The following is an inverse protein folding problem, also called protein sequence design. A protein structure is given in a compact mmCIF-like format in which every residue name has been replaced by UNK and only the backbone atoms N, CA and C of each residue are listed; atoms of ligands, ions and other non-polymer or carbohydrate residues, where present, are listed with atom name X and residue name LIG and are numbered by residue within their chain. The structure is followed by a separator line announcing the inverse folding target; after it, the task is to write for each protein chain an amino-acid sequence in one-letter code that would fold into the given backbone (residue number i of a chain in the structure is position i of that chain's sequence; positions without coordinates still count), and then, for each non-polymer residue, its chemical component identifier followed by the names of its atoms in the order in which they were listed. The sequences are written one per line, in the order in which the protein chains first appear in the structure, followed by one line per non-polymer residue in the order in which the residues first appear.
data_IF_233070833320
#
_entry.id   IF_233070833320
#
_cell.length_a   1.000
_cell.length_b   1.000
_cell.length_c   1.000
_cell.angle_alpha   90.00
_cell.angle_beta   90.00
_cell.angle_gamma   90.00
#
_symmetry.space_group_name_H-M   'P 1'
#
loop_
_entity.id
_entity.type
_entity.pdbx_description
1 polymer ?
#
# COMPACT_ATOMS: atom_id res chain seq x y z
N UNK A 1 23.01 48.74 -3.20
CA UNK A 1 22.39 48.89 -1.69
C UNK A 1 22.23 47.60 -0.77
N UNK A 2 23.13 47.25 -0.27
CA UNK A 2 22.16 46.23 0.96
C UNK A 2 21.73 46.46 2.28
N UNK A 3 20.15 46.19 2.07
CA UNK A 3 19.38 46.51 2.97
C UNK A 3 18.92 45.51 3.62
N UNK A 4 19.99 45.67 5.20
CA UNK A 4 19.63 45.11 5.73
C UNK A 4 18.67 44.19 6.84
N UNK A 5 18.30 43.11 7.02
CA UNK A 5 17.14 42.70 7.34
C UNK A 5 16.61 43.37 8.74
N UNK A 6 15.38 43.49 8.77
CA UNK A 6 14.47 44.20 9.91
C UNK A 6 15.17 43.84 11.41
N UNK A 7 15.71 44.37 11.74
CA UNK A 7 15.89 44.31 13.59
C UNK A 7 14.61 44.10 14.51
N UNK A 8 14.01 43.18 14.38
CA UNK A 8 12.67 43.25 15.21
C UNK A 8 13.17 43.08 16.74
N UNK A 9 13.53 43.82 17.31
CA UNK A 9 13.83 44.02 18.83
C UNK A 9 12.63 43.25 19.84
N UNK A 10 12.36 42.15 19.40
CA UNK A 10 12.19 41.50 20.63
C UNK A 10 11.99 41.52 22.19
N UNK A 11 10.94 42.42 22.85
CA UNK A 11 10.67 41.94 24.31
C UNK A 11 10.34 41.19 24.57
N UNK A 12 11.01 39.88 24.89
CA UNK A 12 10.59 38.64 25.23
C UNK A 12 10.34 38.26 26.46
N UNK A 13 10.55 39.51 27.63
CA UNK A 13 10.82 39.73 28.87
C UNK A 13 8.87 39.94 29.34
N UNK A 14 8.12 40.62 28.64
CA UNK A 14 7.40 40.90 28.49
C UNK A 14 5.81 39.74 28.73
N UNK A 15 6.49 38.45 28.03
CA UNK A 15 6.00 37.86 27.03
C UNK A 15 5.40 36.77 28.65
N UNK A 16 4.37 35.87 28.58
CA UNK A 16 4.09 34.58 28.98
C UNK A 16 4.62 33.81 28.34
N UNK A 17 5.09 32.33 29.92
CA UNK A 17 5.59 31.12 29.46
C UNK A 17 4.76 30.61 28.37
N UNK A 18 3.73 30.76 28.16
CA UNK A 18 2.71 30.23 26.94
C UNK A 18 3.05 31.00 25.53
N UNK A 19 2.98 32.45 25.30
CA UNK A 19 3.33 32.83 24.37
C UNK A 19 4.99 32.75 23.57
N UNK A 20 5.51 32.61 24.53
CA UNK A 20 7.16 31.99 24.34
C UNK A 20 7.11 30.63 23.59
N UNK A 21 6.05 29.70 24.32
CA UNK A 21 6.12 28.52 23.70
C UNK A 21 5.63 28.41 22.36
N UNK A 22 4.78 29.48 22.38
CA UNK A 22 3.84 29.01 21.14
C UNK A 22 4.48 29.83 19.55
N UNK A 23 5.41 31.18 20.27
CA UNK A 23 6.03 31.38 19.43
C UNK A 23 7.42 30.68 18.64
N UNK A 24 7.84 29.86 19.92
CA UNK A 24 8.82 28.91 19.78
C UNK A 24 8.38 27.76 18.87
N UNK A 25 7.19 27.37 19.00
CA UNK A 25 6.17 26.24 18.48
C UNK A 25 6.71 26.57 16.78
N UNK A 26 5.93 27.86 16.43
CA UNK A 26 5.79 28.55 15.28
C UNK A 26 7.54 28.10 15.02
N UNK A 27 8.26 29.05 15.13
CA UNK A 27 9.58 29.38 14.50
C UNK A 27 10.55 27.93 14.71
N UNK A 28 9.63 26.62 15.14
CA UNK A 28 10.68 25.27 15.17
C UNK A 28 11.54 25.18 15.97
N UNK A 29 11.85 25.89 17.08
CA UNK A 29 12.60 25.70 18.50
C UNK A 29 12.07 25.14 19.09
N UNK A 30 13.02 24.03 19.51
CA UNK A 30 12.51 22.86 20.84
C UNK A 30 12.67 23.32 21.88
N UNK A 31 11.97 23.76 22.77
CA UNK A 31 11.99 23.99 24.49
C UNK A 31 11.72 22.74 25.15
N UNK A 32 12.72 22.14 26.17
CA UNK A 32 12.12 21.42 27.22
C UNK A 32 11.33 21.70 27.98
N UNK A 33 10.77 20.77 28.84
CA UNK A 33 9.65 21.02 29.43
C UNK A 33 9.66 21.91 30.81
N UNK A 34 11.36 21.40 31.08
CA UNK A 34 11.76 21.93 32.15
C UNK A 34 12.20 23.47 32.50
N UNK A 35 12.16 23.98 31.74
CA UNK A 35 12.64 25.08 31.61
C UNK A 35 12.04 26.30 32.48
N UNK A 36 12.65 27.13 32.64
CA UNK A 36 12.04 28.42 33.75
C UNK A 36 11.95 29.34 32.30
N UNK A 37 11.22 30.36 32.65
CA UNK A 37 11.15 31.52 32.59
C UNK A 37 12.11 32.58 31.46
N UNK A 38 13.21 32.44 32.21
CA UNK A 38 14.48 33.24 32.40
C UNK A 38 15.13 32.04 30.99
N UNK A 39 15.29 31.15 31.28
CA UNK A 39 15.64 30.32 30.44
C UNK A 39 15.67 30.29 28.58
N UNK A 40 14.15 30.27 28.58
CA UNK A 40 13.55 30.23 27.70
C UNK A 40 14.08 32.38 27.00
N UNK A 41 13.83 32.49 27.67
CA UNK A 41 13.96 34.19 27.20
C UNK A 41 15.66 34.34 26.86
N UNK A 42 16.17 34.07 27.99
CA UNK A 42 17.85 33.91 27.02
C UNK A 42 18.32 32.79 25.42
N UNK A 43 17.16 31.86 25.44
CA UNK A 43 17.36 31.00 24.44
C UNK A 43 16.62 31.35 23.33
N UNK A 44 15.54 32.49 23.06
CA UNK A 44 15.27 33.14 22.68
C UNK A 44 15.95 33.99 21.57
N UNK A 45 16.21 35.18 22.58
CA UNK A 45 17.18 36.07 22.59
C UNK A 45 18.65 35.69 21.69
N UNK A 46 19.03 34.55 22.24
CA UNK A 46 20.06 33.66 21.24
C UNK A 46 20.11 33.22 19.69
N UNK A 47 18.73 33.04 19.79
CA UNK A 47 18.47 32.36 18.58
C UNK A 47 17.76 33.86 17.57
N UNK A 48 17.33 34.64 17.82
CA UNK A 48 16.63 35.73 17.19
C UNK A 48 17.96 36.94 16.88
N UNK A 49 19.43 36.90 17.83
CA UNK A 49 20.12 37.46 17.60
C UNK A 49 20.79 36.90 16.32
N UNK A 50 21.14 35.62 15.42
CA UNK A 50 21.32 35.41 14.72
C UNK A 50 20.90 35.45 13.33
N UNK A 51 22.34 35.74 12.56
CA UNK A 51 21.92 36.96 11.26
C UNK A 51 21.00 36.35 10.30
N UNK A 52 20.46 34.54 10.14
CA UNK A 52 20.24 33.72 9.43
C UNK A 52 18.52 33.37 10.02
N UNK A 53 17.95 33.84 11.45
CA UNK A 53 16.92 33.57 11.84
C UNK A 53 16.14 34.53 11.51
N UNK A 54 15.29 33.72 10.42
CA UNK A 54 14.28 34.49 10.00
C UNK A 54 12.55 33.75 10.91
N UNK A 55 11.75 35.16 10.76
CA UNK A 55 10.91 34.74 11.92
C UNK A 55 9.10 34.90 11.22
N UNK A 56 8.91 33.18 11.47
CA UNK A 56 7.97 32.52 10.89
C UNK A 56 6.57 33.34 10.94
N UNK A 57 6.55 34.07 12.29
CA UNK A 57 5.26 34.45 12.78
C UNK A 57 4.86 35.67 12.19
N UNK A 58 5.47 36.29 10.95
CA UNK A 58 5.34 37.22 10.21
C UNK A 58 5.09 36.96 8.58
N UNK A 59 5.26 35.36 8.14
CA UNK A 59 4.54 35.07 7.20
C UNK A 59 2.80 34.56 7.75
N UNK A 60 1.78 35.77 7.37
CA UNK A 60 0.49 35.75 7.08
C UNK A 60 0.61 33.99 6.76
N UNK A 61 -0.66 33.72 7.10
CA UNK A 61 -0.75 32.88 6.87
C UNK A 61 -1.71 32.23 5.02
N UNK A 62 -0.54 31.88 4.32
CA UNK A 62 -0.51 31.57 2.91
C UNK A 62 -0.98 30.07 3.25
N UNK A 63 -2.22 29.74 3.00
CA UNK A 63 -2.66 27.77 3.27
C UNK A 63 -2.04 28.03 1.62
N UNK A 64 -0.85 26.80 2.34
CA UNK A 64 0.81 26.11 1.26
C UNK A 64 -0.42 24.73 1.01
N UNK A 65 -1.67 25.23 -0.27
CA UNK A 65 -2.21 24.40 -1.31
C UNK A 65 -0.44 23.68 -1.96
N UNK A 66 -0.21 22.52 -1.71
CA UNK A 66 1.02 21.89 -2.39
C UNK A 66 1.02 22.04 -4.27
N UNK A 67 1.23 22.97 -4.73
CA UNK A 67 1.36 22.67 -6.06
C UNK A 67 3.33 22.99 -6.19
N UNK A 68 3.45 22.07 -7.00
CA UNK A 68 4.82 22.56 -7.12
C UNK A 68 4.94 23.54 -8.15
N UNK A 69 6.41 24.03 -7.55
CA UNK A 69 7.01 25.19 -8.18
C UNK A 69 6.55 25.46 -9.99
N UNK A 70 6.06 26.78 -9.76
CA UNK A 70 6.43 27.65 -10.61
C UNK A 70 5.94 28.72 -10.65
N UNK A 71 5.74 30.02 -9.91
CA UNK A 71 5.17 31.22 -10.04
C UNK A 71 6.38 32.56 -10.02
N UNK A 72 6.80 32.66 -11.54
CA UNK A 72 6.27 33.78 -11.99
C UNK A 72 7.22 35.03 -11.82
N UNK A 73 7.77 35.72 -12.55
CA UNK A 73 8.11 36.95 -12.65
C UNK A 73 8.51 37.35 -14.56
N UNK A 74 7.50 37.94 -14.88
CA UNK A 74 7.06 38.81 -16.05
C UNK A 74 6.24 39.94 -15.48
N UNK A 75 6.36 41.38 -15.52
CA UNK A 75 7.86 42.11 -16.29
C UNK A 75 7.44 43.37 -16.18
N UNK A 76 8.35 43.98 -15.81
CA UNK A 76 8.97 45.18 -16.26
C UNK A 76 10.20 45.06 -17.61
N UNK A 77 9.42 44.88 -18.48
CA UNK A 77 10.26 44.83 -20.26
C UNK A 77 11.31 46.18 -19.47
N UNK A 78 11.73 46.61 -18.99
CA UNK A 78 13.62 46.34 -19.83
C UNK A 78 13.76 44.79 -19.93
N UNK A 79 13.74 44.20 -21.33
CA UNK A 79 13.87 43.11 -21.61
C UNK A 79 13.87 41.47 -21.66
N UNK A 80 12.79 41.13 -21.49
CA UNK A 80 13.05 39.24 -21.65
C UNK A 80 12.14 38.91 -22.71
N UNK A 81 12.43 37.93 -23.29
CA UNK A 81 11.78 37.13 -24.39
C UNK A 81 10.46 36.02 -24.59
N UNK A 82 10.66 35.64 -25.56
CA UNK A 82 9.16 35.19 -26.24
C UNK A 82 8.71 33.70 -25.94
N UNK A 83 8.36 33.62 -24.49
CA UNK A 83 8.00 31.71 -24.27
C UNK A 83 7.22 31.59 -23.34
N UNK A 84 6.14 32.51 -22.87
CA UNK A 84 5.27 32.42 -21.69
C UNK A 84 3.88 32.87 -22.23
N UNK A 85 3.72 33.13 -23.63
CA UNK A 85 1.83 33.50 -23.41
C UNK A 85 0.76 31.73 -23.42
N UNK A 86 0.64 31.18 -21.96
CA UNK A 86 -0.23 30.46 -22.29
C UNK A 86 -1.52 31.88 -22.15
N UNK A 87 -2.35 31.67 -22.77
CA UNK A 87 -3.68 31.38 -23.06
C UNK A 87 -4.82 30.61 -21.96
N UNK A 88 -5.10 31.63 -20.91
CA UNK A 88 -6.39 31.43 -19.96
C UNK A 88 -7.39 30.69 -20.75
N UNK A 89 -7.15 29.36 -20.91
CA UNK A 89 -7.90 28.65 -21.40
C UNK A 89 -9.17 28.09 -19.83
N UNK A 90 -10.42 29.34 -20.04
CA UNK A 90 -11.65 28.66 -18.92
C UNK A 90 -11.78 27.76 -18.63
N UNK A 91 -11.44 27.48 -17.45
CA UNK A 91 -11.94 25.95 -17.26
C UNK A 91 -13.24 25.07 -17.69
N UNK A 92 -13.65 24.04 -17.85
CA UNK A 92 -14.54 23.58 -18.79
C UNK A 92 -15.95 23.31 -17.65
N UNK A 93 -16.95 23.63 -17.95
CA UNK A 93 -17.85 23.51 -16.93
C UNK A 93 -18.07 21.98 -16.37
N UNK A 94 -17.78 20.68 -17.00
CA UNK A 94 -17.27 19.45 -16.30
C UNK A 94 -16.53 19.34 -15.09
N UNK A 95 -15.18 20.23 -15.65
CA UNK A 95 -14.17 20.15 -14.30
C UNK A 95 -14.47 21.28 -13.12
N UNK A 96 -15.73 21.82 -13.25
CA UNK A 96 -16.02 22.69 -12.01
C UNK A 96 -17.13 21.65 -11.48
N UNK A 97 -16.85 21.98 -9.73
CA UNK A 97 -17.76 21.28 -9.23
C UNK A 97 -19.04 21.51 -8.87
N UNK A 98 -20.31 21.05 -8.95
CA UNK A 98 -20.23 19.53 -8.45
C UNK A 98 -19.90 18.28 -9.72
N UNK A 99 -19.59 18.42 -10.93
CA UNK A 99 -19.85 17.22 -12.15
C UNK A 99 -18.38 16.94 -12.08
N UNK A 100 -17.39 17.60 -11.88
CA UNK A 100 -15.94 17.12 -11.35
C UNK A 100 -15.93 15.54 -10.90
N UNK A 101 -17.03 15.58 -9.81
CA UNK A 101 -16.81 13.86 -9.32
C UNK A 101 -17.69 13.45 -9.77
N UNK A 102 -18.45 13.74 -11.16
CA UNK A 102 -18.63 12.12 -11.92
C UNK A 102 -17.44 11.90 -13.00
N UNK A 103 -16.41 12.43 -13.27
CA UNK A 103 -15.28 11.93 -13.97
C UNK A 103 -14.34 11.41 -13.18
N UNK A 104 -13.97 11.44 -11.89
CA UNK A 104 -13.10 10.67 -11.18
C UNK A 104 -14.00 9.43 -9.89
N UNK A 105 -13.96 8.00 -10.47
CA UNK A 105 -14.72 7.49 -9.65
C UNK A 105 -14.47 7.05 -8.09
N UNK A 106 -13.15 7.40 -7.67
CA UNK A 106 -12.32 7.32 -6.49
C UNK A 106 -12.66 8.37 -5.32
N UNK A 107 -12.60 9.29 -5.99
CA UNK A 107 -13.08 10.72 -5.58
C UNK A 107 -15.00 10.41 -5.13
N UNK A 108 -15.36 9.90 -5.81
CA UNK A 108 -16.69 9.52 -5.51
C UNK A 108 -17.24 8.76 -4.51
N UNK A 109 -16.18 7.37 -4.39
CA UNK A 109 -16.26 6.81 -3.28
C UNK A 109 -16.15 7.55 -2.07
N UNK A 110 -15.31 8.28 -2.21
CA UNK A 110 -14.36 8.82 -0.42
C UNK A 110 -15.44 10.09 -0.35
N UNK A 111 -16.23 10.63 -0.97
CA UNK A 111 -17.31 11.45 -0.35
C UNK A 111 -18.17 11.18 -0.21
N UNK A 112 -19.02 11.80 0.31
CA UNK A 112 -20.66 11.40 0.76
C UNK A 112 -21.72 11.44 -0.52
N UNK A 113 -20.60 11.88 -1.62
CA UNK A 113 -21.34 12.04 -3.36
C UNK A 113 -22.12 10.61 -3.24
N UNK A 114 -21.96 9.35 -3.02
CA UNK A 114 -22.58 8.14 -2.85
C UNK A 114 -23.61 8.39 -2.15
N UNK A 115 -24.27 9.62 -1.62
CA UNK A 115 -25.46 9.23 -0.94
C UNK A 115 -26.36 10.50 -1.25
N UNK A 116 -26.03 11.71 -1.94
CA UNK A 116 -26.31 12.49 -3.31
C UNK A 116 -27.38 11.61 -4.40
N UNK A 117 -28.26 12.44 -4.56
CA UNK A 117 -28.74 12.27 -5.88
C UNK A 117 -28.21 11.97 -7.41
N UNK A 118 -27.46 11.14 -7.22
CA UNK A 118 -26.61 10.73 -8.55
C UNK A 118 -27.62 11.09 -9.78
N UNK A 119 -28.58 10.49 -9.83
CA UNK A 119 -29.93 10.82 -11.09
C UNK A 119 -29.93 12.01 -11.02
N UNK A 120 -30.23 12.80 -10.70
CA UNK A 120 -30.94 14.53 -10.20
C UNK A 120 -29.28 15.51 -11.16
N UNK A 121 -28.22 14.80 -10.91
CA UNK A 121 -26.86 15.43 -11.00
C UNK A 121 -26.29 14.76 -12.11
N UNK A 122 -26.88 14.05 -12.75
CA UNK A 122 -26.45 13.31 -14.26
C UNK A 122 -27.22 14.09 -15.05
N UNK A 123 -28.44 13.99 -14.40
CA UNK A 123 -29.57 14.77 -15.47
C UNK A 123 -28.92 15.83 -15.75
N UNK A 124 -29.08 17.07 -14.52
CA UNK A 124 -28.47 18.36 -14.67
C UNK A 124 -27.13 18.31 -15.56
N UNK A 125 -26.15 17.18 -15.49
CA UNK A 125 -24.74 17.34 -16.55
C UNK A 125 -24.86 17.10 -17.50
N UNK A 126 -26.30 16.27 -18.27
CA UNK A 126 -26.43 16.00 -19.18
C UNK A 126 -27.16 17.15 -20.03
N UNK A 127 -27.89 18.50 -19.26
CA UNK A 127 -29.02 19.78 -19.73
C UNK A 127 -27.53 20.37 -19.74
N UNK A 128 -26.03 20.33 -19.20
CA UNK A 128 -25.74 21.46 -19.32
C UNK A 128 -24.79 21.08 -20.58
N UNK A 129 -24.50 19.60 -20.97
CA UNK A 129 -24.07 20.07 -22.19
C UNK A 129 -24.54 20.05 -23.48
N UNK A 130 -25.75 19.70 -23.42
CA UNK A 130 -27.01 20.06 -24.22
C UNK A 130 -26.94 21.48 -24.36
N UNK A 131 -27.02 22.64 -23.76
CA UNK A 131 -27.20 24.02 -23.75
C UNK A 131 -25.87 24.94 -24.24
N UNK A 132 -24.13 23.93 -23.84
CA UNK A 132 -22.70 24.06 -24.10
C UNK A 132 -22.84 24.07 -26.22
N UNK A 133 -23.86 23.07 -26.35
CA UNK A 133 -23.96 22.82 -27.94
C UNK A 133 -22.91 21.38 -28.45
N UNK A 134 -21.74 21.73 -27.33
CA UNK A 134 -20.66 20.53 -27.84
C UNK A 134 -20.70 18.86 -26.44
N UNK A 135 -21.17 18.57 -27.68
CA UNK A 135 -21.48 17.11 -26.33
C UNK A 135 -20.27 16.26 -26.87
N UNK A 136 -19.43 15.96 -25.56
CA UNK A 136 -18.24 14.99 -25.76
C UNK A 136 -18.54 13.85 -25.50
N UNK A 137 -18.62 12.98 -26.17
CA UNK A 137 -19.13 11.53 -25.73
C UNK A 137 -18.36 11.05 -24.87
N UNK A 138 -16.93 10.91 -25.14
CA UNK A 138 -16.00 10.61 -24.21
C UNK A 138 -16.30 10.83 -23.09
N UNK A 139 -16.39 11.76 -22.20
CA UNK A 139 -16.80 12.84 -21.32
C UNK A 139 -17.91 12.02 -20.53
N UNK A 140 -19.03 12.28 -21.16
CA UNK A 140 -20.38 11.74 -20.86
C UNK A 140 -20.40 10.17 -20.78
N UNK A 141 -19.66 9.34 -21.60
CA UNK A 141 -19.66 7.99 -21.55
C UNK A 141 -19.05 7.98 -19.85
N UNK A 142 -17.63 8.54 -19.50
CA UNK A 142 -17.12 8.30 -18.38
C UNK A 142 -18.38 8.30 -17.20
N UNK A 143 -18.64 9.87 -17.15
CA UNK A 143 -19.91 10.46 -16.29
C UNK A 143 -21.21 9.23 -15.96
N UNK A 144 -21.65 8.56 -17.36
CA UNK A 144 -22.61 7.76 -17.18
C UNK A 144 -21.98 6.47 -16.67
N UNK A 145 -20.89 5.84 -16.75
CA UNK A 145 -20.06 4.46 -16.07
C UNK A 145 -20.05 4.65 -14.87
N UNK A 146 -19.36 6.07 -14.53
CA UNK A 146 -19.19 6.31 -13.05
C UNK A 146 -20.24 6.18 -11.99
N UNK A 147 -21.43 7.30 -12.42
CA UNK A 147 -22.37 7.08 -11.75
C UNK A 147 -23.39 5.43 -11.85
N UNK A 148 -23.42 4.73 -13.44
CA UNK A 148 -23.62 2.98 -12.76
C UNK A 148 -22.87 2.59 -11.46
N UNK A 149 -21.65 2.52 -11.70
CA UNK A 149 -20.32 2.08 -10.76
C UNK A 149 -20.88 2.52 -8.95
N UNK A 150 -21.10 4.05 -9.09
CA UNK A 150 -21.77 4.18 -7.71
C UNK A 150 -23.17 4.03 -7.37
N UNK A 151 -23.93 3.32 -8.43
CA UNK A 151 -25.18 3.33 -8.30
C UNK A 151 -25.33 1.53 -7.79
N UNK A 152 -24.02 1.08 -8.45
CA UNK A 152 -23.67 -0.56 -7.75
C UNK A 152 -23.50 -0.96 -6.47
N UNK A 153 -22.76 0.31 -6.54
CA UNK A 153 -21.93 0.37 -4.97
C UNK A 153 -22.50 0.85 -3.40
N UNK A 154 -24.06 1.28 -4.13
CA UNK A 154 -24.60 1.64 -3.21
C UNK A 154 -25.65 1.02 -2.97
N UNK A 155 -25.87 0.13 -3.92
CA UNK A 155 -27.09 -1.23 -3.17
C UNK A 155 -26.06 -2.17 -3.01
N UNK A 156 -25.12 -2.54 -3.33
CA UNK A 156 -24.16 -3.40 -2.27
C UNK A 156 -23.90 -3.09 -1.35
N UNK A 157 -23.38 -1.74 -0.38
CA UNK A 157 -23.37 -1.29 0.72
C UNK A 157 -25.05 -1.43 1.34
N UNK A 158 -25.66 -1.25 0.53
CA UNK A 158 -27.19 -1.54 1.99
C UNK A 158 -27.52 -3.29 1.47
N UNK A 159 -27.21 -3.73 0.78
CA UNK A 159 -27.24 -5.01 0.90
C UNK A 159 -26.45 -5.92 2.36
N UNK A 160 -25.02 -5.06 2.37
CA UNK A 160 -24.17 -6.09 3.28
C UNK A 160 -24.73 -5.51 4.78
N UNK A 161 -25.26 -4.40 4.32
CA UNK A 161 -25.89 -3.88 5.57
C UNK A 161 -27.06 -4.40 6.62
N UNK A 162 -28.13 -4.61 5.48
CA UNK A 162 -29.50 -5.42 5.97
C UNK A 162 -28.47 -6.86 6.31
N UNK A 163 -27.98 -8.01 5.68
CA UNK A 163 -27.30 -8.67 5.98
C UNK A 163 -26.73 -8.98 7.13
N UNK A 164 -25.94 -7.88 7.64
CA UNK A 164 -25.41 -7.62 9.22
C UNK A 164 -26.24 -7.68 9.97
N UNK A 165 -27.51 -6.93 9.99
CA UNK A 165 -28.64 -6.59 10.66
C UNK A 165 -29.48 -8.24 11.05
N UNK A 166 -29.74 -8.51 9.80
CA UNK A 166 -30.66 -9.81 9.97
C UNK A 166 -29.50 -10.89 10.80
N UNK A 167 -28.57 -11.29 10.54
CA UNK A 167 -27.21 -12.49 11.43
C UNK A 167 -27.29 -11.57 12.49
N UNK A 168 -27.20 -10.60 13.08
CA UNK A 168 -27.31 -9.67 14.73
C UNK A 168 -29.33 -10.10 15.18
N UNK A 169 -30.21 -10.17 14.30
CA UNK A 169 -31.06 -10.72 14.56
C UNK A 169 -31.37 -11.83 14.79
N UNK A 170 -30.88 -12.60 14.07
CA UNK A 170 -30.63 -14.22 14.21
C UNK A 170 -29.72 -14.58 15.32
N UNK A 171 -28.75 -13.86 16.03
CA UNK A 171 -28.28 -13.85 17.33
C UNK A 171 -29.02 -13.69 18.26
N UNK A 172 -29.88 -12.71 17.95
CA UNK A 172 -30.46 -12.18 19.26
C UNK A 172 -31.45 -13.35 19.43
N UNK A 173 -32.41 -13.59 18.78
CA UNK A 173 -33.39 -14.74 18.64
C UNK A 173 -32.70 -15.84 19.39
N UNK A 174 -31.58 -16.60 18.97
CA UNK A 174 -30.84 -17.70 19.65
C UNK A 174 -30.32 -17.27 20.97
N UNK A 175 -29.58 -16.15 21.24
CA UNK A 175 -29.75 -15.71 22.27
C UNK A 175 -31.21 -15.85 23.89
N UNK A 176 -32.22 -15.32 22.93
CA UNK A 176 -33.62 -15.40 23.66
C UNK A 176 -33.94 -16.66 23.52
N UNK A 177 -34.03 -17.22 23.07
CA UNK A 177 -34.15 -18.62 22.94
C UNK A 177 -33.46 -19.62 23.96
N UNK A 178 -32.23 -19.22 23.79
CA UNK A 178 -31.15 -19.81 25.44
C UNK A 178 -31.44 -19.16 26.62
N UNK A 179 -31.91 -17.75 26.80
CA UNK A 179 -32.16 -17.26 28.01
C UNK A 179 -32.73 -17.52 28.48
N UNK A 180 -32.29 -18.16 29.39
CA UNK A 180 -33.47 -18.47 31.14
C UNK A 180 -33.47 -17.69 31.53
N UNK A 181 -34.76 -16.72 31.97
CA UNK A 181 -35.50 -15.62 33.46
C UNK A 181 -34.53 -16.64 34.43
N UNK A 182 -33.50 -16.03 34.57
CA UNK A 182 -32.48 -16.51 35.81
C UNK A 182 -32.92 -14.81 36.67
N UNK A 183 -33.56 -14.92 37.65
CA UNK A 183 -34.16 -14.12 38.27
C UNK A 183 -32.44 -12.97 38.90
N UNK A 184 -32.57 -11.96 38.55
CA UNK A 184 -31.99 -11.08 39.33
C UNK A 184 -30.99 -11.60 41.00
N UNK A 185 -29.82 -11.91 40.54
CA UNK A 185 -29.57 -11.97 41.96
C UNK A 185 -29.35 -10.95 43.22
N UNK A 186 -30.01 -10.71 44.09
CA UNK A 186 -29.60 -9.95 44.62
C UNK A 186 -28.15 -9.63 45.36
N UNK A 187 -27.82 -8.54 45.16
CA UNK A 187 -26.21 -8.14 45.68
C UNK A 187 -25.86 -8.31 46.72
N UNK A 188 -25.20 -9.09 46.96
CA UNK A 188 -24.46 -9.14 48.57
C UNK A 188 -24.41 -7.79 49.39
N UNK A 189 -24.57 -8.06 50.43
CA UNK A 189 -23.69 -6.18 50.76
C UNK A 189 -22.41 -6.30 50.54
N UNK A 190 -21.87 -5.16 49.93
CA UNK A 190 -20.48 -5.75 50.01
C UNK A 190 -19.41 -5.21 51.51
N UNK A 191 -19.16 -6.02 51.76
CA UNK A 191 -17.89 -5.91 53.01
C UNK A 191 -16.86 -5.76 52.72
N UNK A 192 -16.75 -4.85 53.45
CA UNK A 192 -15.58 -3.46 53.44
C UNK A 192 -14.31 -4.58 53.87
N UNK A 193 -13.85 -5.04 52.61
CA UNK A 193 -12.59 -5.60 53.15
C UNK A 193 -11.39 -4.48 54.12
N UNK A 194 -11.41 -5.16 54.96
CA UNK A 194 -10.10 -4.96 56.55
C UNK A 194 -8.94 -3.98 55.52
N UNK A 195 -8.73 -3.06 55.95
CA UNK A 195 -7.04 -2.70 55.43
C UNK A 195 -6.28 -2.66 56.16
N UNK A 196 -5.75 -3.65 56.69
CA UNK A 196 -4.98 -4.18 57.62
C UNK A 196 -3.97 -5.04 57.50
N UNK A 197 -2.98 -4.43 55.87
CA UNK A 197 -2.01 -5.10 55.46
C UNK A 197 -0.93 -5.43 56.15
N UNK A 198 -0.81 -6.63 56.33
CA UNK A 198 0.08 -7.49 57.47
C UNK A 198 1.62 -6.83 56.60
N UNK A 199 2.76 -7.17 56.95
CA UNK A 199 4.01 -6.84 56.34
C UNK A 199 4.47 -8.02 54.78
N UNK A 200 4.10 -9.43 55.87
CA UNK A 200 4.23 -9.96 54.43
C UNK A 200 3.70 -10.73 53.55
N UNK A 201 1.94 -10.09 53.57
CA UNK A 201 0.80 -9.89 52.57
C UNK A 201 1.23 -8.98 51.85
N UNK A 202 1.94 -7.85 52.08
CA UNK A 202 2.53 -6.35 51.54
C UNK A 202 3.60 -7.34 50.22
N UNK A 203 4.45 -7.68 51.06
CA UNK A 203 5.75 -8.44 50.30
C UNK A 203 5.01 -9.48 49.22
N UNK A 204 4.00 -10.16 49.46
CA UNK A 204 3.43 -11.35 48.48
C UNK A 204 2.60 -10.24 47.43
N UNK A 205 2.13 -9.53 47.66
CA UNK A 205 1.44 -8.75 46.30
C UNK A 205 2.43 -7.99 45.82
N UNK A 206 3.08 -7.71 46.16
CA UNK A 206 4.12 -6.80 45.43
C UNK A 206 5.05 -7.68 44.31
N UNK A 207 5.50 -9.69 45.63
CA UNK A 207 6.06 -10.71 44.60
C UNK A 207 5.23 -10.82 43.18
N UNK A 208 3.74 -11.23 43.97
CA UNK A 208 2.28 -11.87 42.87
C UNK A 208 2.74 -10.29 41.58
N UNK A 209 2.86 -8.98 41.68
CA UNK A 209 2.43 -7.88 41.06
C UNK A 209 4.08 -8.17 40.19
N UNK A 210 4.93 -8.28 40.46
CA UNK A 210 6.42 -8.53 39.85
C UNK A 210 5.53 -9.69 38.82
N UNK A 211 5.24 -10.72 39.15
CA UNK A 211 5.38 -12.02 38.78
C UNK A 211 4.13 -11.60 37.22
N UNK A 212 3.30 -11.14 37.64
CA UNK A 212 2.05 -10.89 36.99
C UNK A 212 2.85 -9.76 35.76
N UNK A 213 3.93 -8.65 36.30
CA UNK A 213 3.56 -8.26 35.16
C UNK A 213 4.99 -9.03 34.21
N UNK A 214 5.50 -9.68 35.24
CA UNK A 214 6.57 -10.39 34.10
C UNK A 214 5.87 -11.48 32.52
N UNK A 215 5.01 -12.11 33.33
CA UNK A 215 3.69 -13.14 33.07
C UNK A 215 3.27 -12.15 31.72
N UNK A 216 2.87 -10.79 32.08
CA UNK A 216 2.13 -10.24 30.74
C UNK A 216 3.19 -9.65 29.53
N UNK A 217 4.47 -9.72 30.03
CA UNK A 217 5.62 -8.87 29.52
C UNK A 217 6.05 -10.32 28.48
N UNK A 218 6.03 -11.64 28.82
CA UNK A 218 6.13 -12.65 28.54
C UNK A 218 5.43 -12.72 27.18
N UNK A 219 4.04 -13.16 27.61
CA UNK A 219 3.23 -13.21 26.72
C UNK A 219 2.67 -12.29 25.50
N UNK A 220 2.95 -11.11 25.61
CA UNK A 220 3.39 -10.08 24.81
C UNK A 220 4.49 -10.39 24.15
N UNK A 221 5.59 -10.89 24.42
CA UNK A 221 6.76 -11.21 23.21
C UNK A 221 5.94 -12.10 22.95
N UNK A 222 5.72 -13.78 23.41
CA UNK A 222 4.94 -14.16 22.81
C UNK A 222 3.94 -13.91 21.43
N UNK A 223 2.97 -13.14 21.66
CA UNK A 223 1.93 -12.19 21.04
C UNK A 223 2.73 -11.50 19.55
N UNK A 224 4.04 -10.72 19.93
CA UNK A 224 4.68 -10.52 19.08
C UNK A 224 5.06 -11.65 18.12
N UNK A 225 5.71 -12.25 18.38
CA UNK A 225 6.21 -13.37 17.58
C UNK A 225 5.57 -14.41 16.82
N UNK A 226 4.39 -14.70 17.46
CA UNK A 226 3.06 -15.49 16.63
C UNK A 226 2.59 -14.59 15.28
N UNK A 227 2.65 -13.12 16.24
CA UNK A 227 2.08 -11.64 14.35
C UNK A 227 2.96 -12.18 13.36
N UNK A 228 4.40 -11.88 13.52
CA UNK A 228 5.80 -12.05 12.75
C UNK A 228 5.62 -13.05 12.15
N UNK A 229 5.91 -14.50 12.48
CA UNK A 229 5.74 -15.35 11.61
C UNK A 229 4.50 -15.90 10.85
N UNK A 230 3.37 -15.01 11.44
CA UNK A 230 2.15 -14.96 10.91
C UNK A 230 2.60 -14.30 9.27
N UNK A 231 3.16 -13.13 9.57
CA UNK A 231 2.74 -12.24 8.27
C UNK A 231 4.21 -13.13 7.33
N UNK A 232 5.15 -13.42 7.95
CA UNK A 232 5.47 -14.40 7.17
C UNK A 232 5.54 -15.50 6.47
N UNK A 233 4.54 -16.47 7.23
CA UNK A 233 4.32 -17.07 6.39
C UNK A 233 3.06 -16.80 5.55
N UNK A 234 2.24 -15.23 5.56
CA UNK A 234 1.07 -14.98 4.59
C UNK A 234 1.98 -14.44 3.59
N UNK A 235 2.97 -13.91 3.36
CA UNK A 235 3.78 -13.25 2.62
C UNK A 235 4.50 -14.94 1.72
N UNK A 236 5.05 -15.18 2.11
CA UNK A 236 5.25 -16.52 1.99
C UNK A 236 4.09 -17.50 0.69
N UNK A 237 3.05 -17.50 1.36
CA UNK A 237 2.08 -17.81 0.92
C UNK A 237 1.26 -17.02 -0.79
N UNK A 238 1.53 -15.46 -0.72
CA UNK A 238 1.39 -14.88 -1.49
C UNK A 238 2.18 -14.81 -2.68
N UNK A 239 3.50 -15.25 -2.34
CA UNK A 239 4.66 -15.58 -3.26
C UNK A 239 4.77 -16.80 -4.04
N UNK A 240 3.84 -17.73 -3.55
CA UNK A 240 3.44 -18.82 -3.98
C UNK A 240 2.15 -18.90 -4.55
N UNK A 241 1.41 -18.02 -4.56
CA UNK A 241 0.13 -17.69 -4.91
C UNK A 241 0.20 -17.25 -6.63
N UNK A 242 0.99 -15.80 -6.12
CA UNK A 242 1.30 -15.02 -7.52
C UNK A 242 2.45 -15.98 -8.43
N UNK A 243 2.82 -16.52 -7.76
CA UNK A 243 3.66 -17.44 -8.76
C UNK A 243 2.29 -18.24 -9.46
N UNK A 244 1.50 -18.12 -10.70
CA UNK A 244 1.19 -19.08 -11.83
C UNK A 244 1.93 -20.00 -11.83
N UNK A 245 1.75 -21.02 -12.53
CA UNK A 245 2.53 -22.31 -12.94
C UNK A 245 3.36 -21.86 -14.07
N UNK A 246 4.68 -22.16 -14.24
CA UNK A 246 5.82 -21.19 -15.00
C UNK A 246 4.91 -21.43 -16.66
N UNK A 247 4.42 -22.41 -16.86
CA UNK A 247 3.84 -22.68 -18.51
C UNK A 247 2.84 -21.82 -18.60
N UNK A 248 1.84 -21.16 -17.90
CA UNK A 248 0.55 -20.16 -17.92
C UNK A 248 1.13 -18.79 -18.31
N UNK A 249 2.52 -18.54 -17.14
CA UNK A 249 2.95 -16.99 -17.28
C UNK A 249 3.87 -17.18 -18.48
N UNK A 250 3.89 -17.75 -19.57
CA UNK A 250 4.76 -18.07 -20.73
C UNK A 250 3.82 -17.26 -21.77
N UNK A 251 2.25 -18.22 -21.38
CA UNK A 251 1.01 -17.89 -23.03
C UNK A 251 1.06 -16.02 -22.48
N UNK A 252 0.66 -15.42 -21.38
CA UNK A 252 0.17 -14.64 -20.77
C UNK A 252 0.92 -13.45 -20.92
N UNK A 253 2.58 -12.93 -20.58
CA UNK A 253 3.18 -12.06 -20.03
C UNK A 253 4.17 -11.91 -21.44
N UNK A 254 4.42 -13.12 -22.62
CA UNK A 254 5.19 -12.54 -23.62
C UNK A 254 6.35 -11.95 -23.23
N UNK A 255 6.99 -12.36 -22.01
CA UNK A 255 8.48 -12.30 -21.85
C UNK A 255 9.06 -13.60 -22.28
N UNK A 256 10.10 -13.26 -23.14
CA UNK A 256 11.23 -13.80 -23.80
C UNK A 256 11.90 -14.35 -22.10
N UNK A 257 11.84 -15.85 -22.24
CA UNK A 257 12.34 -16.83 -21.18
C UNK A 257 13.81 -16.43 -20.77
N UNK A 258 14.36 -15.92 -20.10
CA UNK A 258 15.51 -16.01 -19.38
C UNK A 258 16.34 -17.33 -19.86
N UNK A 259 17.55 -17.60 -20.02
CA UNK A 259 18.72 -18.54 -20.49
C UNK A 259 18.56 -19.33 -19.15
N UNK A 260 18.51 -18.96 -17.85
CA UNK A 260 18.82 -19.63 -16.60
C UNK A 260 17.11 -20.81 -16.55
N UNK A 261 15.91 -19.83 -16.54
CA UNK A 261 14.75 -20.48 -16.68
C UNK A 261 14.78 -21.73 -17.57
N UNK A 262 15.06 -21.50 -18.72
CA UNK A 262 15.02 -22.30 -19.83
C UNK A 262 15.81 -23.58 -19.05
N UNK A 263 17.04 -23.53 -19.28
CA UNK A 263 18.01 -24.41 -18.92
C UNK A 263 17.29 -25.04 -17.22
N UNK A 264 16.73 -24.09 -16.55
CA UNK A 264 16.41 -24.98 -15.59
C UNK A 264 14.88 -25.87 -15.34
N UNK A 265 14.67 -25.26 -16.78
CA UNK A 265 12.89 -26.26 -17.27
C UNK A 265 13.30 -27.21 -17.99
N UNK A 266 14.74 -27.42 -18.78
CA UNK A 266 15.21 -28.42 -19.30
C UNK A 266 15.45 -29.30 -18.47
N UNK A 267 16.45 -28.80 -17.38
CA UNK A 267 17.25 -30.39 -16.69
C UNK A 267 15.83 -30.85 -15.81
N UNK A 268 14.62 -29.73 -15.42
CA UNK A 268 13.45 -30.48 -14.87
C UNK A 268 12.62 -31.91 -15.60
N UNK A 269 12.56 -31.14 -16.78
CA UNK A 269 11.72 -32.27 -17.42
C UNK A 269 12.86 -33.41 -17.77
N UNK A 270 14.03 -33.54 -18.25
CA UNK A 270 14.87 -34.41 -17.76
C UNK A 270 14.94 -35.51 -17.05
N UNK A 271 14.85 -34.67 -15.87
CA UNK A 271 14.94 -35.54 -14.44
C UNK A 271 13.45 -36.14 -13.93
N UNK A 272 12.58 -35.29 -14.87
CA UNK A 272 10.88 -36.29 -14.54
C UNK A 272 11.00 -37.26 -15.58
N UNK A 273 11.63 -37.32 -16.92
CA UNK A 273 11.82 -38.41 -17.67
C UNK A 273 12.47 -39.98 -17.55
N UNK A 274 13.43 -39.32 -16.81
CA UNK A 274 14.28 -40.10 -15.81
C UNK A 274 13.27 -40.64 -14.91
N UNK A 275 12.90 -39.99 -14.07
CA UNK A 275 12.18 -40.85 -12.79
C UNK A 275 10.90 -41.51 -13.69
N UNK A 276 10.13 -41.54 -14.46
CA UNK A 276 8.95 -42.07 -14.73
C UNK A 276 9.22 -42.87 -15.42
N UNK A 277 10.48 -43.26 -16.35
CA UNK A 277 10.70 -44.39 -17.15
C UNK A 277 11.96 -45.54 -15.88
N UNK A 278 12.08 -45.13 -14.51
CA UNK A 278 12.70 -45.68 -13.98
C UNK A 278 13.80 -46.26 -14.47
N UNK A 279 15.01 -45.46 -15.22
CA UNK A 279 16.25 -45.87 -15.65
C UNK A 279 16.72 -44.30 -15.53
N UNK A 280 18.16 -45.38 -15.04
CA UNK A 280 19.07 -44.07 -14.85
C UNK A 280 20.06 -43.21 -15.87
N UNK A 281 19.05 -43.51 -17.08
CA UNK A 281 19.19 -42.39 -18.58
C UNK A 281 18.13 -42.23 -19.28
N UNK A 282 18.37 -41.59 -20.12
CA UNK A 282 17.31 -40.67 -21.27
C UNK A 282 17.93 -40.59 -22.35
N UNK A 283 17.17 -41.02 -23.66
CA UNK A 283 17.35 -40.62 -24.70
C UNK A 283 17.28 -39.21 -25.72
N UNK A 284 18.24 -38.73 -25.90
CA UNK A 284 17.97 -37.25 -27.24
C UNK A 284 15.75 -37.70 -27.72
N UNK A 285 16.05 -38.85 -28.50
CA UNK A 285 14.74 -39.43 -29.04
C UNK A 285 13.83 -39.22 -28.16
N UNK A 286 14.04 -39.75 -27.08
CA UNK A 286 12.85 -39.80 -26.27
C UNK A 286 12.12 -38.10 -25.74
N UNK A 287 13.42 -37.12 -25.77
CA UNK A 287 13.07 -35.41 -25.67
C UNK A 287 12.40 -35.44 -26.99
N UNK A 288 13.06 -35.38 -28.40
CA UNK A 288 12.34 -35.25 -29.30
C UNK A 288 10.81 -35.66 -29.76
N UNK A 289 10.17 -37.22 -28.80
CA UNK A 289 8.95 -37.04 -28.56
C UNK A 289 8.29 -36.38 -27.92
N UNK A 290 8.59 -36.01 -27.19
CA UNK A 290 7.97 -34.47 -26.34
C UNK A 290 7.67 -33.65 -26.57
N UNK A 291 8.65 -33.16 -27.67
CA UNK A 291 8.64 -31.70 -28.35
C UNK A 291 7.48 -31.98 -29.33
N UNK A 292 7.54 -32.80 -30.06
CA UNK A 292 6.56 -33.55 -31.50
C UNK A 292 4.92 -33.39 -30.55
N UNK A 293 4.77 -33.50 -29.80
CA UNK A 293 3.23 -33.69 -28.71
C UNK A 293 3.34 -31.87 -28.44
N UNK A 294 4.70 -31.59 -27.52
CA UNK A 294 4.12 -30.12 -27.67
C UNK A 294 3.82 -28.87 -29.10
N UNK A 295 4.48 -29.20 -30.19
CA UNK A 295 4.31 -27.84 -30.91
C UNK A 295 3.86 -28.94 -32.25
N UNK A 296 3.19 -27.95 -32.64
CA UNK A 296 1.89 -28.08 -34.14
C UNK A 296 3.08 -28.02 -34.84
N UNK A 297 3.63 -27.03 -35.37
CA UNK A 297 4.20 -26.38 -36.75
C UNK A 297 5.28 -27.10 -36.77
N UNK A 298 6.06 -27.43 -37.88
CA UNK A 298 7.27 -27.79 -38.84
C UNK A 298 8.12 -27.20 -38.39
N UNK A 299 8.42 -25.99 -38.53
CA UNK A 299 9.36 -25.18 -38.25
C UNK A 299 9.65 -24.64 -36.57
N UNK A 300 8.95 -24.68 -36.42
CA UNK A 300 9.12 -24.45 -34.48
C UNK A 300 9.66 -26.02 -33.89
N UNK A 301 9.33 -27.08 -34.01
CA UNK A 301 9.99 -28.33 -33.95
C UNK A 301 11.55 -28.36 -33.99
N UNK A 302 11.85 -27.63 -35.19
CA UNK A 302 13.33 -27.26 -35.67
C UNK A 302 14.07 -26.90 -34.84
N UNK A 303 13.09 -25.25 -34.64
CA UNK A 303 13.30 -24.29 -33.43
C UNK A 303 13.73 -24.80 -32.02
N UNK A 304 12.60 -25.59 -31.85
CA UNK A 304 12.70 -26.35 -30.49
C UNK A 304 13.59 -27.54 -30.21
N UNK A 305 14.74 -27.96 -31.24
CA UNK A 305 15.26 -29.45 -31.24
C UNK A 305 16.82 -28.72 -31.31
N UNK A 306 16.88 -27.61 -31.53
CA UNK A 306 18.16 -26.40 -31.56
C UNK A 306 18.42 -26.04 -29.76
N UNK A 307 17.17 -25.29 -29.79
CA UNK A 307 17.42 -25.32 -28.08
C UNK A 307 17.69 -26.33 -27.35
N UNK A 308 16.98 -27.37 -27.54
CA UNK A 308 16.98 -28.48 -26.69
C UNK A 308 18.77 -29.24 -26.86
N UNK A 309 18.76 -29.32 -28.08
CA UNK A 309 20.20 -29.43 -28.07
C UNK A 309 21.00 -28.57 -27.40
N UNK A 310 21.05 -27.10 -27.33
CA UNK A 310 21.89 -25.98 -27.34
C UNK A 310 21.82 -25.98 -25.43
N UNK A 311 20.97 -26.40 -25.11
CA UNK A 311 20.09 -26.49 -23.37
C UNK A 311 21.25 -27.69 -22.88
N UNK A 312 20.92 -28.57 -23.38
CA UNK A 312 21.70 -29.67 -23.41
C UNK A 312 23.75 -29.78 -23.15
N UNK A 313 24.19 -29.06 -24.20
CA UNK A 313 25.45 -28.87 -24.13
C UNK A 313 25.90 -27.72 -23.43
N UNK A 314 24.88 -27.00 -22.69
CA UNK A 314 25.24 -25.61 -21.57
C UNK A 314 24.93 -26.82 -20.19
N UNK A 315 24.12 -27.50 -20.49
CA UNK A 315 23.76 -28.18 -18.67
C UNK A 315 25.18 -29.35 -18.38
N UNK A 316 25.67 -29.89 -19.74
CA UNK A 316 26.49 -30.42 -20.04
C UNK A 316 27.94 -29.87 -19.18
N UNK A 317 28.01 -28.17 -19.78
CA UNK A 317 29.41 -27.48 -19.16
C UNK A 317 29.35 -27.34 -17.96
N UNK A 318 27.76 -27.45 -17.35
CA UNK A 318 27.32 -26.96 -15.99
C UNK A 318 27.38 -28.61 -14.78
N UNK A 319 27.95 -29.76 -15.61
CA UNK A 319 28.42 -30.86 -14.65
C UNK A 319 26.99 -30.79 -14.18
N UNK A 320 26.11 -30.77 -14.99
CA UNK A 320 24.55 -31.41 -14.11
C UNK A 320 23.98 -32.57 -14.93
N UNK A 321 24.58 -32.83 -15.81
CA UNK A 321 23.93 -33.78 -16.57
C UNK A 321 25.41 -34.47 -17.77
N UNK A 322 25.74 -35.42 -17.69
CA UNK A 322 26.70 -36.80 -18.68
C UNK A 322 26.07 -37.04 -19.76
N UNK A 323 26.48 -36.51 -21.43
CA UNK A 323 26.29 -37.01 -22.11
C UNK A 323 26.94 -37.99 -22.71
N UNK A 324 26.60 -39.30 -23.23
CA UNK A 324 27.09 -40.72 -23.77
C UNK A 324 27.30 -41.12 -25.12
N UNK A 325 27.92 -40.32 -26.40
CA UNK A 325 27.35 -41.12 -27.58
C UNK A 325 28.28 -42.53 -27.61
N UNK A 326 27.48 -43.51 -27.92
CA UNK A 326 28.44 -44.69 -28.18
C UNK A 326 29.13 -44.83 -29.66
N UNK A 327 28.61 -44.16 -30.91
CA UNK A 327 29.20 -44.38 -32.17
C UNK A 327 28.68 -42.86 -32.72
N UNK A 328 29.47 -42.14 -33.48
CA UNK A 328 29.09 -41.30 -34.52
C UNK A 328 27.82 -41.77 -34.79
N UNK A 329 26.70 -40.40 -35.25
CA UNK A 329 25.41 -40.33 -35.43
C UNK A 329 24.69 -41.09 -34.79
N UNK A 330 25.11 -41.45 -33.60
CA UNK A 330 23.83 -42.66 -32.77
C UNK A 330 23.16 -41.85 -31.94
N UNK A 331 22.07 -42.38 -30.91
CA UNK A 331 21.96 -41.43 -29.78
C UNK A 331 22.25 -41.30 -28.86
N UNK A 332 21.94 -40.45 -28.31
CA UNK A 332 22.98 -39.19 -27.18
C UNK A 332 22.05 -39.92 -26.07
N UNK A 333 22.62 -40.59 -25.15
CA UNK A 333 22.38 -41.33 -24.14
C UNK A 333 22.70 -39.93 -22.63
N UNK A 334 21.97 -39.36 -21.97
CA UNK A 334 21.70 -38.46 -21.06
C UNK A 334 21.34 -39.05 -19.29
N UNK A 335 22.63 -38.99 -19.05
CA UNK A 335 22.57 -39.09 -17.38
C UNK A 335 22.57 -37.82 -16.60
N UNK A 336 21.91 -37.93 -15.36
CA UNK A 336 21.96 -36.68 -14.43
C UNK A 336 22.85 -37.82 -13.64
N UNK A 337 24.21 -36.63 -13.00
CA UNK A 337 25.33 -36.83 -12.23
C UNK A 337 25.05 -36.75 -10.66
#
# INVERSE_FOLDING_TARGET
MNDNPSDHDYNFKEWTVKELRKFSSENNITIPSNFKKDDIVELLDKVTSHPEFVDRTSEEELEETLYDEDEEQEDEIEEKGPLFQKESKELKFWQKPPYSSLLNIDVAKDSEIAFYDLSSLVDKFFDKMLQENFINYKISGIALKTSASLHHHKISSVIEEQEKIQKKEEIEKMRERASRRIPETLTQPVQPKFKTTTKEELFGAMRDAIIETMQKKEKLKRRRIKKQKKKEAEEKKAKAQAKLPKELLKHITGKEQSIEELLESWFNRIKGTINLNDKDATSLHELEKIIKNEEKSILDRKFALIRVFLALMFLSTNNRIILNQKDEFKDISIKID
#
